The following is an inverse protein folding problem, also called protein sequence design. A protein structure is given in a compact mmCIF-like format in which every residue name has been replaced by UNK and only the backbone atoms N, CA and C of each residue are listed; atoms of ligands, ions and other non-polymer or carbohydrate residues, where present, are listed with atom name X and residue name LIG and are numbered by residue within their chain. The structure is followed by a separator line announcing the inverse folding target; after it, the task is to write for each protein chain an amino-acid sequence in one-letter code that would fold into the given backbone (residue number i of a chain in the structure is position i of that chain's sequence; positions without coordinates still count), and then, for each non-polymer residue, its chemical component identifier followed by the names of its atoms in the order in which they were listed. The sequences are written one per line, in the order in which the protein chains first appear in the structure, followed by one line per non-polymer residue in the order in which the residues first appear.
data_IF_932599104515
#
_entry.id   IF_932599104515
#
_cell.length_a   1.000
_cell.length_b   1.000
_cell.length_c   1.000
_cell.angle_alpha   90.00
_cell.angle_beta   90.00
_cell.angle_gamma   90.00
#
_symmetry.space_group_name_H-M   'P 1'
#
loop_
_entity.id
_entity.type
_entity.pdbx_description
1 polymer ?
#
# COMPACT_ATOMS: atom_id res chain seq x y z
N UNK A 1 9.50 -63.39 -9.14
CA UNK A 1 10.63 -62.88 -9.70
C UNK A 1 10.41 -62.01 -10.95
N UNK A 2 10.11 -60.72 -10.45
CA UNK A 2 11.00 -59.76 -11.05
C UNK A 2 10.15 -58.39 -10.85
N UNK A 3 10.86 -57.46 -9.61
CA UNK A 3 10.56 -56.35 -9.68
C UNK A 3 11.86 -55.36 -10.66
N UNK A 4 10.53 -54.34 -10.93
CA UNK A 4 11.20 -53.38 -11.81
C UNK A 4 10.55 -51.91 -10.74
N UNK A 5 11.44 -51.29 -10.35
CA UNK A 5 11.89 -50.26 -9.24
C UNK A 5 12.18 -48.90 -10.24
N UNK A 6 11.46 -48.08 -10.73
CA UNK A 6 11.75 -46.75 -10.67
C UNK A 6 10.29 -45.91 -11.58
N UNK A 7 10.08 -44.75 -11.13
CA UNK A 7 10.50 -43.35 -10.55
C UNK A 7 10.47 -43.21 -9.08
N UNK A 8 11.56 -43.10 -8.61
CA UNK A 8 11.12 -41.79 -7.55
C UNK A 8 11.97 -40.29 -7.86
N UNK A 9 10.60 -39.69 -8.50
CA UNK A 9 11.37 -38.54 -8.56
C UNK A 9 9.76 -37.47 -8.88
N UNK A 10 10.33 -37.48 -7.19
CA UNK A 10 8.56 -36.73 -6.40
C UNK A 10 10.46 -35.58 -5.78
N UNK A 11 10.34 -34.74 -6.58
CA UNK A 11 11.24 -33.50 -5.39
C UNK A 11 10.23 -33.10 -4.64
N UNK A 12 11.43 -32.94 -3.65
CA UNK A 12 10.63 -33.11 -2.50
C UNK A 12 9.64 -31.47 -2.04
N UNK A 13 8.81 -31.53 -2.48
CA UNK A 13 8.06 -29.89 -2.15
C UNK A 13 8.07 -29.99 -1.30
N UNK A 14 8.34 -28.45 -0.85
CA UNK A 14 8.22 -27.67 0.49
C UNK A 14 6.46 -27.84 0.51
N UNK A 15 5.86 -28.00 1.15
CA UNK A 15 4.38 -28.45 1.58
C UNK A 15 4.30 -27.30 2.67
N UNK A 16 3.01 -26.36 2.39
CA UNK A 16 2.04 -25.89 3.54
C UNK A 16 1.20 -26.45 4.43
N UNK A 17 1.64 -26.09 5.32
CA UNK A 17 1.07 -26.80 6.61
C UNK A 17 -1.03 -26.37 5.97
N UNK A 18 -1.31 -27.32 5.84
CA UNK A 18 -2.64 -27.98 6.16
C UNK A 18 -3.26 -28.05 7.58
N UNK A 19 -4.02 -26.86 8.08
CA UNK A 19 -5.01 -26.79 8.73
C UNK A 19 -6.49 -26.93 8.82
N UNK A 20 -6.88 -27.71 10.05
CA UNK A 20 -8.67 -27.59 9.45
C UNK A 20 -9.23 -26.11 10.14
N UNK A 21 -10.15 -25.64 10.14
CA UNK A 21 -11.10 -24.42 10.89
C UNK A 21 -11.21 -24.92 12.05
N UNK A 22 -11.85 -25.94 12.37
CA UNK A 22 -12.55 -26.32 13.27
C UNK A 22 -11.13 -27.00 14.23
N UNK A 23 -10.14 -27.40 14.00
CA UNK A 23 -9.39 -27.81 14.85
C UNK A 23 -8.53 -26.01 15.58
N UNK A 24 -8.73 -25.22 14.95
CA UNK A 24 -8.30 -23.85 15.56
C UNK A 24 -9.40 -23.27 16.44
N UNK A 25 -10.26 -23.55 16.82
CA UNK A 25 -11.22 -22.90 17.14
C UNK A 25 -10.93 -23.65 19.15
N UNK A 26 -10.83 -22.69 20.14
CA UNK A 26 -11.06 -23.05 21.29
C UNK A 26 -11.95 -23.80 21.86
N UNK A 27 -11.85 -24.97 22.07
CA UNK A 27 -12.98 -25.44 23.64
C UNK A 27 -13.01 -25.14 24.46
N UNK A 28 -14.24 -24.58 25.18
CA UNK A 28 -13.94 -24.46 26.20
C UNK A 28 -13.16 -24.95 27.89
N UNK A 29 -12.35 -24.22 28.19
CA UNK A 29 -11.32 -25.12 28.83
C UNK A 29 -10.11 -25.19 28.77
N UNK A 30 -8.97 -25.86 28.45
CA UNK A 30 -7.57 -26.20 28.71
C UNK A 30 -7.72 -26.21 26.97
N UNK A 31 -6.71 -25.99 26.50
CA UNK A 31 -6.32 -26.04 24.60
C UNK A 31 -6.02 -27.44 24.63
N UNK A 32 -6.82 -28.06 23.73
CA UNK A 32 -6.66 -29.36 23.08
C UNK A 32 -5.76 -29.94 22.61
N UNK A 33 -5.42 -31.16 22.27
CA UNK A 33 -4.15 -31.76 21.98
C UNK A 33 -4.08 -31.22 20.68
N UNK A 34 -5.06 -31.74 19.82
CA UNK A 34 -5.62 -31.33 18.08
C UNK A 34 -5.31 -29.56 17.69
N UNK A 35 -5.66 -28.81 18.81
CA UNK A 35 -6.14 -26.92 18.60
C UNK A 35 -4.41 -27.03 18.67
N UNK A 36 -3.45 -27.80 20.03
CA UNK A 36 -1.69 -27.05 19.91
C UNK A 36 -1.06 -27.91 18.76
N UNK A 37 -1.23 -28.75 17.92
CA UNK A 37 -0.82 -29.15 16.46
C UNK A 37 -1.19 -28.57 15.52
N UNK A 38 -2.86 -27.97 15.59
CA UNK A 38 -2.81 -27.37 14.26
C UNK A 38 -2.73 -25.66 14.56
N UNK A 39 -2.39 -24.96 15.66
CA UNK A 39 -1.73 -24.11 15.86
C UNK A 39 -0.45 -23.62 15.69
N UNK A 40 0.12 -25.10 16.07
CA UNK A 40 2.15 -25.37 15.74
C UNK A 40 2.28 -25.26 14.22
N UNK A 41 1.32 -26.10 13.57
CA UNK A 41 1.36 -26.16 12.23
C UNK A 41 1.19 -24.71 11.32
N UNK A 42 -0.31 -24.03 12.05
CA UNK A 42 -0.10 -23.23 11.26
C UNK A 42 1.33 -22.00 11.28
N UNK A 43 1.47 -22.11 12.51
CA UNK A 43 2.97 -21.03 13.19
C UNK A 43 4.05 -20.99 12.22
N UNK A 44 4.53 -22.34 12.11
CA UNK A 44 4.89 -23.02 11.36
C UNK A 44 5.44 -22.60 10.02
N UNK A 45 4.41 -23.00 9.14
CA UNK A 45 4.32 -22.39 7.83
C UNK A 45 3.82 -21.21 7.81
N UNK A 46 3.54 -20.32 8.66
CA UNK A 46 3.60 -18.96 8.33
C UNK A 46 5.00 -18.44 8.47
N UNK A 47 5.89 -18.73 9.41
CA UNK A 47 7.27 -18.77 9.41
C UNK A 47 8.20 -18.94 8.16
N UNK A 48 7.85 -19.95 7.76
CA UNK A 48 8.51 -20.84 6.75
C UNK A 48 8.32 -20.30 5.32
N UNK A 49 6.80 -20.01 4.90
CA UNK A 49 5.94 -20.35 4.04
C UNK A 49 5.79 -18.56 2.99
N UNK A 50 5.06 -17.94 4.87
CA UNK A 50 4.69 -16.70 4.84
C UNK A 50 3.11 -17.31 4.14
N UNK A 51 2.31 -18.13 4.40
CA UNK A 51 1.41 -18.53 4.10
C UNK A 51 0.73 -20.16 4.37
N UNK A 52 -0.09 -20.49 4.74
CA UNK A 52 -0.72 -21.52 5.11
C UNK A 52 -2.36 -22.22 4.26
N UNK A 53 -2.84 -23.24 4.43
CA UNK A 53 -3.81 -23.58 3.65
C UNK A 53 -4.70 -23.96 4.99
N UNK A 54 -5.95 -23.73 4.98
CA UNK A 54 -7.34 -23.33 5.81
C UNK A 54 -7.78 -24.38 4.83
N UNK A 55 -8.40 -25.38 5.63
CA UNK A 55 -9.69 -26.24 5.56
C UNK A 55 -10.78 -25.70 5.92
N UNK A 56 -11.73 -24.99 5.40
CA UNK A 56 -13.04 -24.95 6.16
C UNK A 56 -14.29 -26.39 5.97
N UNK A 57 -15.59 -26.08 6.60
CA UNK A 57 -16.35 -26.97 6.80
C UNK A 57 -16.67 -27.21 5.30
N UNK A 58 -17.38 -28.20 5.04
CA UNK A 58 -18.00 -28.34 3.85
C UNK A 58 -19.37 -27.31 3.10
N UNK A 59 -20.08 -27.07 4.09
CA UNK A 59 -21.19 -25.94 3.80
C UNK A 59 -20.71 -24.56 3.19
N UNK A 60 -19.48 -24.31 3.87
CA UNK A 60 -18.94 -22.97 3.90
C UNK A 60 -18.09 -22.88 2.69
N UNK A 61 -17.41 -24.22 2.29
CA UNK A 61 -16.80 -24.39 0.88
C UNK A 61 -17.60 -24.29 -0.58
N UNK A 62 -18.68 -25.04 -0.57
CA UNK A 62 -19.74 -24.26 -1.20
C UNK A 62 -19.93 -23.07 -1.60
N UNK A 63 -20.02 -22.11 -0.53
CA UNK A 63 -20.41 -20.57 -0.27
C UNK A 63 -19.47 -20.05 -1.08
N UNK A 64 -18.53 -20.40 -0.71
CA UNK A 64 -17.23 -19.61 -1.67
C UNK A 64 -16.66 -20.21 -2.62
N UNK A 65 -17.28 -21.16 -3.79
CA UNK A 65 -17.27 -21.57 -5.05
C UNK A 65 -18.59 -20.75 -5.80
N UNK A 66 -19.69 -20.79 -5.11
CA UNK A 66 -20.63 -20.53 -5.32
C UNK A 66 -20.32 -18.90 -5.33
N UNK A 67 -19.63 -17.72 -4.42
CA UNK A 67 -18.84 -16.44 -4.57
C UNK A 67 -18.36 -16.54 -5.90
N UNK A 68 -17.15 -17.19 -6.18
CA UNK A 68 -16.26 -17.05 -7.09
C UNK A 68 -17.30 -17.50 -8.70
N UNK A 69 -18.44 -18.14 -8.63
CA UNK A 69 -18.79 -18.35 -10.18
C UNK A 69 -19.77 -17.05 -10.41
N UNK A 70 -20.62 -16.30 -8.83
CA UNK A 70 -21.22 -15.39 -9.36
C UNK A 70 -20.39 -14.03 -9.64
N UNK A 71 -19.04 -13.93 -8.76
CA UNK A 71 -17.70 -12.93 -9.47
C UNK A 71 -17.74 -13.30 -11.05
N UNK A 72 -17.39 -14.68 -11.59
CA UNK A 72 -16.99 -14.75 -12.88
C UNK A 72 -18.34 -13.66 -13.62
N UNK A 73 -19.28 -14.57 -13.39
CA UNK A 73 -20.74 -13.67 -13.99
C UNK A 73 -20.52 -12.28 -13.91
N UNK A 74 -20.23 -11.41 -12.52
CA UNK A 74 -20.04 -10.34 -12.88
C UNK A 74 -19.16 -9.67 -13.29
N UNK A 75 -18.31 -10.04 -13.57
CA UNK A 75 -16.72 -9.54 -14.66
C UNK A 75 -17.32 -9.63 -16.09
N UNK A 76 -17.96 -11.17 -16.21
CA UNK A 76 -18.26 -11.19 -17.92
C UNK A 76 -19.15 -10.35 -18.43
N UNK A 77 -19.90 -9.86 -17.65
CA UNK A 77 -21.15 -8.36 -17.95
C UNK A 77 -20.81 -7.33 -18.00
N UNK A 78 -19.13 -7.13 -17.47
CA UNK A 78 -18.43 -5.71 -17.63
C UNK A 78 -17.86 -5.56 -19.18
N UNK A 79 -18.18 -4.06 -19.61
CA UNK A 79 -17.62 -3.75 -21.11
C UNK A 79 -16.01 -4.15 -20.61
N UNK A 80 -15.33 -3.86 -22.01
CA UNK A 80 -14.79 -4.49 -22.30
C UNK A 80 -13.01 -3.30 -21.95
N UNK A 81 -13.51 -1.89 -22.02
CA UNK A 81 -12.93 -0.86 -21.67
C UNK A 81 -13.56 -0.45 -20.25
N UNK A 82 -13.02 0.15 -19.76
CA UNK A 82 -13.32 0.68 -18.27
C UNK A 82 -13.34 2.68 -18.98
N UNK A 83 -14.57 3.21 -17.94
CA UNK A 83 -14.34 4.29 -18.25
C UNK A 83 -13.07 5.09 -17.51
N UNK A 84 -13.07 6.07 -17.81
CA UNK A 84 -11.77 7.29 -16.96
C UNK A 84 -11.88 7.11 -15.29
N UNK A 85 -13.30 7.15 -15.24
CA UNK A 85 -13.66 7.49 -13.67
C UNK A 85 -13.64 6.36 -12.78
N UNK A 86 -13.60 5.28 -13.87
CA UNK A 86 -13.29 3.61 -13.12
C UNK A 86 -11.97 3.50 -12.32
N UNK A 87 -10.99 4.07 -13.08
CA UNK A 87 -9.61 3.59 -12.58
C UNK A 87 -9.41 4.24 -11.24
N UNK A 88 -8.54 3.30 -10.72
CA UNK A 88 -8.27 3.29 -8.89
C UNK A 88 -7.54 4.49 -8.92
N UNK A 89 -8.71 6.07 -8.47
CA UNK A 89 -7.70 7.32 -8.04
C UNK A 89 -7.22 6.78 -6.70
N UNK A 90 -6.07 6.16 -6.41
CA UNK A 90 -5.79 6.38 -5.05
C UNK A 90 -6.01 7.28 -4.02
N UNK A 91 -7.19 7.39 -3.45
CA UNK A 91 -7.10 8.98 -2.43
C UNK A 91 -6.81 8.05 -0.99
N UNK A 92 -5.69 8.23 -0.65
CA UNK A 92 -5.55 7.56 0.84
C UNK A 92 -6.93 7.90 1.65
N UNK A 93 -7.52 8.92 1.43
CA UNK A 93 -8.73 9.31 2.56
C UNK A 93 -10.01 8.75 2.45
N UNK A 94 -10.00 7.75 1.15
CA UNK A 94 -11.21 6.93 1.14
C UNK A 94 -11.00 5.31 1.44
N UNK A 95 -10.16 4.89 1.73
CA UNK A 95 -10.30 3.65 2.14
C UNK A 95 -11.07 2.48 2.51
N UNK A 96 -11.94 3.49 3.80
CA UNK A 96 -12.94 2.71 4.42
C UNK A 96 -14.41 3.03 3.59
N UNK A 97 -14.41 3.69 2.41
CA UNK A 97 -16.00 4.57 2.41
C UNK A 97 -16.68 3.06 0.90
N UNK A 98 -15.56 2.38 0.18
CA UNK A 98 -15.64 2.11 -0.87
C UNK A 98 -16.06 0.89 -1.45
N UNK A 99 -17.31 0.47 -0.92
CA UNK A 99 -18.31 -0.70 -1.90
C UNK A 99 -18.02 -0.19 -3.39
N UNK A 100 -17.91 -1.18 -4.12
CA UNK A 100 -17.50 -0.58 -5.52
C UNK A 100 -16.31 -1.42 -6.46
N UNK A 101 -16.37 -0.68 -7.60
CA UNK A 101 -15.73 -1.84 -8.86
C UNK A 101 -14.94 -0.34 -9.21
N UNK A 102 -13.68 -0.79 -9.23
CA UNK A 102 -12.56 -0.13 -10.07
C UNK A 102 -11.82 -1.50 -10.93
N UNK A 103 -10.64 -0.61 -11.27
CA UNK A 103 -9.53 -1.49 -12.37
C UNK A 103 -8.74 -0.69 -12.20
N UNK A 104 -7.58 -1.90 -12.27
CA UNK A 104 -6.32 -1.09 -12.34
C UNK A 104 -5.60 -1.74 -13.74
N UNK A 105 -5.35 -0.78 -14.87
CA UNK A 105 -4.85 -1.33 -15.77
C UNK A 105 -3.01 -1.49 -15.80
N UNK A 106 -2.41 -1.44 -14.59
CA UNK A 106 -1.06 -2.01 -14.58
C UNK A 106 -0.72 -3.45 -14.17
N UNK A 107 -1.96 -3.52 -13.60
CA UNK A 107 -2.48 -4.96 -12.99
C UNK A 107 -3.09 -5.87 -13.82
N UNK A 108 -3.12 -5.46 -14.67
CA UNK A 108 -4.35 -6.27 -15.57
C UNK A 108 -5.71 -6.88 -14.96
N UNK A 109 -6.24 -6.26 -13.78
CA UNK A 109 -6.82 -6.16 -12.46
C UNK A 109 -8.36 -6.05 -12.58
N UNK A 110 -9.32 -6.12 -12.55
CA UNK A 110 -10.78 -5.97 -12.07
C UNK A 110 -10.89 -5.96 -10.42
N UNK A 111 -11.49 -5.28 -10.05
CA UNK A 111 -11.64 -5.53 -8.58
C UNK A 111 -13.64 -5.01 -7.91
N UNK A 112 -14.05 -5.69 -7.48
CA UNK A 112 -15.10 -5.40 -6.81
C UNK A 112 -14.96 -5.67 -5.39
N UNK A 113 -14.76 -4.51 -4.30
CA UNK A 113 -15.08 -4.07 -3.20
C UNK A 113 -16.51 -4.67 -2.14
N UNK A 114 -16.21 -5.30 -1.27
CA UNK A 114 -17.56 -4.96 -0.58
C UNK A 114 -17.09 -4.84 0.82
N UNK A 115 -18.08 -3.88 1.59
CA UNK A 115 -17.77 -3.43 3.06
C UNK A 115 -19.09 -3.46 3.37
N UNK A 116 -19.48 -4.11 4.77
CA UNK A 116 -20.88 -4.22 5.33
C UNK A 116 -21.01 -3.04 5.95
N UNK A 117 -22.50 -2.39 6.31
CA UNK A 117 -22.52 -0.45 6.98
C UNK A 117 -22.94 0.19 5.64
N UNK A 118 -23.16 1.11 6.64
CA UNK A 118 -23.63 2.41 5.57
C UNK A 118 -22.58 3.16 4.48
N UNK A 119 -22.57 2.91 3.40
CA UNK A 119 -21.18 2.86 2.18
C UNK A 119 -22.13 4.03 1.78
N UNK A 120 -21.77 5.67 1.88
CA UNK A 120 -22.37 6.81 1.29
C UNK A 120 -23.04 6.41 -0.12
N UNK A 121 -23.84 5.77 -0.35
CA UNK A 121 -24.34 6.49 -2.12
C UNK A 121 -24.14 7.50 -2.32
N UNK A 122 -23.28 7.36 -3.25
CA UNK A 122 -23.28 8.60 -4.10
C UNK A 122 -24.37 8.94 -5.07
N UNK A 123 -25.09 10.21 -5.15
CA UNK A 123 -26.03 10.29 -5.42
C UNK A 123 -26.47 10.09 -6.81
N UNK A 124 -25.67 10.11 -7.70
CA UNK A 124 -25.66 9.79 -9.14
C UNK A 124 -24.80 8.44 -9.34
N UNK A 125 -24.90 7.53 -8.94
CA UNK A 125 -24.40 6.35 -9.21
C UNK A 125 -25.87 5.16 -9.49
N UNK A 126 -26.10 5.07 -10.17
CA UNK A 126 -26.62 3.91 -11.15
C UNK A 126 -26.65 2.60 -10.20
N UNK A 127 -27.73 2.20 -9.33
CA UNK A 127 -27.81 1.33 -8.23
C UNK A 127 -26.75 0.26 -8.91
N UNK A 128 -25.42 -0.71 -8.73
CA UNK A 128 -24.33 -1.50 -9.19
C UNK A 128 -25.30 -2.81 -8.39
N UNK A 129 -25.35 -3.25 -8.81
CA UNK A 129 -25.42 -5.00 -8.15
C UNK A 129 -24.37 -5.29 -8.07
N UNK A 130 -23.68 -5.89 -6.48
CA UNK A 130 -22.47 -6.43 -6.38
C UNK A 130 -22.78 -8.08 -7.15
N UNK A 131 -21.50 -8.54 -7.23
CA UNK A 131 -21.84 -10.20 -6.59
C UNK A 131 -22.53 -11.33 -5.22
N UNK A 132 -23.27 -12.06 -5.75
CA UNK A 132 -24.51 -12.86 -5.17
C UNK A 132 -23.84 -13.56 -3.81
N UNK A 133 -24.07 -13.57 -2.90
CA UNK A 133 -23.59 -13.77 -1.57
C UNK A 133 -22.13 -13.35 -0.88
N UNK A 134 -21.50 -12.23 -1.24
CA UNK A 134 -20.57 -11.40 -0.59
C UNK A 134 -21.04 -11.66 1.09
N UNK A 135 -22.09 -10.94 1.60
CA UNK A 135 -22.72 -10.50 3.04
C UNK A 135 -22.64 -11.82 3.51
N UNK A 136 -22.50 -13.01 3.40
CA UNK A 136 -23.06 -14.40 3.81
C UNK A 136 -21.17 -14.95 3.96
N UNK A 137 -20.35 -14.47 2.46
CA UNK A 137 -19.20 -14.80 2.49
C UNK A 137 -18.08 -13.99 3.80
N UNK A 138 -18.74 -12.39 3.65
CA UNK A 138 -17.90 -11.84 4.47
C UNK A 138 -17.92 -12.11 6.04
N UNK A 139 -19.22 -12.75 6.23
CA UNK A 139 -19.53 -13.06 8.12
C UNK A 139 -18.65 -14.11 8.40
N UNK A 140 -18.88 -15.30 7.27
CA UNK A 140 -17.73 -16.78 7.18
C UNK A 140 -16.52 -16.46 7.55
N UNK A 141 -15.73 -15.71 6.56
CA UNK A 141 -14.50 -15.46 6.67
C UNK A 141 -13.82 -15.10 7.57
N UNK A 142 -14.55 -13.16 8.06
CA UNK A 142 -14.68 -12.88 9.25
C UNK A 142 -14.59 -13.46 10.65
N UNK A 143 -15.36 -14.69 10.53
CA UNK A 143 -15.05 -15.61 11.85
C UNK A 143 -13.78 -16.36 11.38
N UNK A 144 -13.46 -16.86 10.48
CA UNK A 144 -12.24 -17.86 10.56
C UNK A 144 -11.36 -16.78 10.58
N UNK A 145 -11.19 -15.88 9.82
CA UNK A 145 -10.02 -14.88 10.24
C UNK A 145 -9.86 -14.71 11.60
N UNK A 146 -10.41 -14.52 12.33
CA UNK A 146 -10.72 -14.31 14.25
C UNK A 146 -9.77 -15.02 14.71
N UNK A 147 -10.70 -16.08 14.35
CA UNK A 147 -10.27 -17.85 14.94
C UNK A 147 -8.72 -18.60 14.86
N UNK A 148 -8.16 -17.64 13.59
CA UNK A 148 -7.08 -18.30 12.76
C UNK A 148 -5.80 -16.84 13.71
N UNK A 149 -6.61 -16.05 13.70
CA UNK A 149 -6.36 -14.45 14.76
C UNK A 149 -5.85 -15.00 16.01
N UNK A 150 -6.95 -15.43 16.60
CA UNK A 150 -6.77 -16.24 18.43
C UNK A 150 -5.29 -17.46 18.37
N UNK A 151 -5.71 -17.91 17.00
CA UNK A 151 -4.38 -19.31 16.60
C UNK A 151 -3.10 -18.18 16.84
N UNK A 152 -2.98 -17.56 15.91
CA UNK A 152 -1.36 -16.81 16.09
C UNK A 152 -1.55 -16.16 17.54
N UNK A 153 -2.50 -15.38 17.80
CA UNK A 153 -2.21 -14.81 19.05
C UNK A 153 -1.57 -16.05 20.76
N UNK A 154 -2.15 -17.37 20.60
CA UNK A 154 -1.91 -18.32 21.58
C UNK A 154 -0.36 -18.54 20.68
N UNK A 155 0.17 -18.81 19.70
CA UNK A 155 1.36 -19.22 19.22
C UNK A 155 2.47 -18.08 20.00
N UNK A 156 2.09 -16.85 19.93
CA UNK A 156 2.94 -15.70 20.04
C UNK A 156 2.54 -15.47 21.65
N UNK A 157 1.92 -16.30 22.73
CA UNK A 157 1.77 -16.27 24.41
C UNK A 157 1.03 -14.94 24.97
N UNK A 158 0.18 -14.52 23.78
CA UNK A 158 -0.67 -13.40 24.03
C UNK A 158 -1.60 -13.67 25.10
N UNK A 159 -2.21 -12.45 25.70
CA UNK A 159 -3.51 -13.16 26.23
C UNK A 159 -4.32 -13.09 25.49
N UNK A 160 -6.08 -13.70 25.66
CA UNK A 160 -6.94 -14.14 24.81
C UNK A 160 -7.69 -12.89 24.73
N UNK A 161 -7.34 -12.37 23.34
CA UNK A 161 -8.63 -11.48 22.63
C UNK A 161 -6.99 -10.08 22.61
N UNK A 162 -6.17 -10.32 22.72
CA UNK A 162 -5.17 -9.53 22.34
C UNK A 162 -5.41 -8.34 20.82
N UNK A 163 -6.12 -8.71 20.22
CA UNK A 163 -6.49 -7.89 18.91
C UNK A 163 -7.66 -7.27 19.20
N UNK A 164 -8.97 -7.51 20.04
CA UNK A 164 -10.22 -7.22 19.75
C UNK A 164 -10.09 -5.59 19.88
N UNK A 165 -8.91 -5.24 20.80
CA UNK A 165 -9.46 -3.77 20.54
C UNK A 165 -9.21 -2.92 19.84
N UNK A 166 -8.19 -3.23 18.22
CA UNK A 166 -7.93 -3.30 17.17
C UNK A 166 -8.88 -3.14 15.75
N UNK A 167 -9.81 -4.17 16.10
CA UNK A 167 -10.76 -5.03 14.98
C UNK A 167 -12.29 -4.40 15.11
N UNK A 168 -13.19 -4.02 14.45
CA UNK A 168 -14.51 -3.76 14.28
C UNK A 168 -15.32 -4.18 15.12
N UNK A 169 -16.32 -3.90 15.50
CA UNK A 169 -17.09 -4.71 16.42
C UNK A 169 -17.99 -5.70 15.70
N UNK A 170 -18.41 -6.64 16.29
CA UNK A 170 -19.39 -7.89 15.92
C UNK A 170 -20.51 -7.80 16.85
N UNK A 171 -21.78 -7.54 16.54
CA UNK A 171 -22.29 -6.76 15.42
C UNK A 171 -21.49 -5.51 14.90
N UNK A 172 -21.56 -5.16 13.73
CA UNK A 172 -20.78 -3.70 13.47
C UNK A 172 -22.26 -2.48 13.89
N UNK A 173 -21.36 -0.96 14.89
CA UNK A 173 -22.41 -0.13 15.54
C UNK A 173 -23.32 0.35 14.35
N UNK A 174 -24.35 0.77 14.87
CA UNK A 174 -24.92 1.61 14.09
C UNK A 174 -24.41 3.06 13.42
N UNK A 175 -24.56 2.94 11.95
CA UNK A 175 -23.76 4.05 11.15
C UNK A 175 -21.93 3.78 11.08
N UNK A 176 -21.69 2.65 11.46
CA UNK A 176 -20.14 2.35 11.11
C UNK A 176 -20.11 1.19 9.55
N UNK A 177 -19.26 1.62 8.92
CA UNK A 177 -18.88 0.79 8.18
C UNK A 177 -17.65 0.04 8.60
N UNK A 178 -17.54 -1.59 7.63
CA UNK A 178 -16.26 -2.67 8.19
C UNK A 178 -15.23 -1.75 7.58
N UNK A 179 -13.98 -2.16 8.73
CA UNK A 179 -12.83 -1.30 7.97
C UNK A 179 -12.31 -2.28 7.22
N UNK A 180 -12.84 -4.03 7.36
CA UNK A 180 -12.82 -5.37 6.53
C UNK A 180 -13.56 -5.26 5.57
N UNK A 181 -12.59 -6.15 4.57
CA UNK A 181 -13.12 -6.17 2.81
C UNK A 181 -13.28 -7.22 2.52
N UNK A 182 -13.86 -7.66 1.55
CA UNK A 182 -14.24 -8.66 0.71
C UNK A 182 -14.11 -8.17 -0.65
N UNK A 183 -12.47 -8.46 -0.99
CA UNK A 183 -12.44 -8.07 -2.56
C UNK A 183 -12.47 -9.23 -3.39
N UNK A 184 -13.13 -8.98 -4.49
CA UNK A 184 -13.86 -9.95 -5.79
C UNK A 184 -12.45 -9.64 -6.93
N UNK A 185 -11.74 -10.17 -7.22
CA UNK A 185 -10.73 -9.74 -8.28
C UNK A 185 -10.69 -10.88 -9.41
N UNK A 186 -10.99 -10.48 -10.84
CA UNK A 186 -10.18 -10.94 -11.96
C UNK A 186 -9.36 -10.32 -12.49
N UNK A 187 -8.63 -11.60 -12.77
CA UNK A 187 -7.01 -11.12 -13.77
C UNK A 187 -7.03 -11.05 -15.11
N UNK A 188 -6.28 -10.58 -15.75
CA UNK A 188 -6.24 -11.21 -17.37
C UNK A 188 -7.30 -11.46 -18.72
N UNK A 189 -8.53 -10.41 -18.06
CA UNK A 189 -9.89 -10.79 -18.92
C UNK A 189 -9.10 -10.42 -20.45
N UNK A 190 -9.99 -10.69 -21.43
CA UNK A 190 -9.14 -9.95 -22.39
C UNK A 190 -9.61 -8.55 -22.98
N UNK A 191 -10.08 -7.90 -22.13
CA UNK A 191 -10.64 -6.50 -22.73
C UNK A 191 -9.74 -5.62 -22.35
N UNK A 192 -8.17 -6.38 -21.57
CA UNK A 192 -6.96 -5.70 -21.26
C UNK A 192 -6.47 -5.74 -22.34
N UNK A 193 -6.75 -6.74 -23.58
CA UNK A 193 -5.99 -7.18 -24.59
C UNK A 193 -6.21 -5.39 -26.06
N UNK A 194 -7.00 -5.07 -25.87
CA UNK A 194 -7.81 -4.17 -26.63
C UNK A 194 -6.53 -3.08 -26.64
N UNK A 195 -5.91 -2.82 -25.73
CA UNK A 195 -5.15 -1.66 -25.45
C UNK A 195 -3.66 -1.79 -26.73
N UNK A 196 -3.82 -3.09 -26.83
CA UNK A 196 -2.18 -3.22 -28.08
C UNK A 196 -2.41 -3.57 -29.46
N UNK A 197 -3.71 -3.40 -29.86
CA UNK A 197 -4.51 -3.26 -31.09
C UNK A 197 -4.06 -2.03 -31.65
N UNK A 198 -3.98 -0.99 -31.33
CA UNK A 198 -3.88 0.52 -30.99
C UNK A 198 -2.45 1.33 -31.64
N UNK A 199 -1.27 0.21 -31.19
CA UNK A 199 0.06 0.50 -31.16
C UNK A 199 0.76 -0.55 -32.13
N UNK A 200 -0.05 -1.69 -32.89
CA UNK A 200 0.63 -2.33 -33.80
C UNK A 200 1.00 -1.79 -35.19
N UNK A 201 0.58 -0.58 -35.38
CA UNK A 201 1.11 0.29 -36.62
C UNK A 201 2.17 1.06 -36.74
N UNK A 202 2.71 0.89 -35.88
CA UNK A 202 4.29 1.98 -35.68
C UNK A 202 5.24 0.75 -35.21
N UNK A 203 6.16 0.00 -36.29
CA UNK A 203 7.43 0.24 -36.72
C UNK A 203 8.47 -0.69 -35.20
N UNK A 204 8.57 -1.86 -35.29
CA UNK A 204 10.30 -2.34 -35.60
C UNK A 204 10.64 -1.33 -34.40
N UNK A 205 11.14 -2.12 -33.39
CA UNK A 205 12.19 -2.75 -32.85
C UNK A 205 12.29 -3.53 -31.24
N UNK A 206 12.46 -4.48 -31.03
CA UNK A 206 13.46 -5.15 -29.73
C UNK A 206 13.19 -4.59 -28.24
N UNK A 207 11.70 -4.02 -28.00
CA UNK A 207 11.85 -4.16 -26.43
C UNK A 207 10.31 -4.13 -26.06
N UNK A 208 9.70 -6.06 -25.62
CA UNK A 208 8.88 -6.11 -25.01
C UNK A 208 9.08 -5.56 -23.86
N UNK A 209 7.95 -4.53 -23.47
CA UNK A 209 8.24 -3.68 -22.11
C UNK A 209 7.57 -5.18 -20.90
N UNK A 210 8.93 -6.28 -20.72
CA UNK A 210 8.26 -6.95 -19.48
C UNK A 210 9.17 -6.79 -18.63
N UNK A 211 7.72 -6.52 -17.55
CA UNK A 211 8.11 -6.00 -16.15
C UNK A 211 9.21 -5.34 -15.58
N UNK A 212 8.41 -4.09 -15.25
CA UNK A 212 9.12 -3.60 -14.45
C UNK A 212 9.39 -4.01 -12.77
N UNK A 213 10.51 -4.55 -12.09
CA UNK A 213 10.79 -4.83 -11.42
C UNK A 213 10.36 -4.62 -9.54
N UNK A 214 8.88 -3.72 -10.06
CA UNK A 214 8.64 -3.45 -9.09
C UNK A 214 7.28 -3.69 -8.52
N UNK A 215 6.97 -5.15 -8.85
CA UNK A 215 5.37 -5.83 -8.48
C UNK A 215 5.24 -6.93 -7.46
N UNK A 216 5.80 -6.32 -6.27
CA UNK A 216 5.29 -7.34 -4.80
C UNK A 216 4.06 -6.70 -4.64
N UNK A 217 3.41 -7.22 -4.22
CA UNK A 217 2.16 -7.02 -3.35
C UNK A 217 2.28 -7.10 -1.99
N UNK A 218 2.16 -6.63 -1.06
CA UNK A 218 1.64 -6.11 0.63
C UNK A 218 0.49 -6.15 0.98
N UNK A 219 -0.17 -6.96 1.45
CA UNK A 219 -1.65 -6.74 1.87
C UNK A 219 -0.80 -5.73 3.39
N UNK A 220 -2.06 -4.80 3.17
CA UNK A 220 -2.45 -3.49 4.63
C UNK A 220 -3.24 -4.28 5.44
N UNK A 221 -3.46 -5.70 5.58
CA UNK A 221 -4.51 -6.28 5.91
C UNK A 221 -3.43 -6.80 7.79
N UNK A 222 -4.53 -7.13 8.51
CA UNK A 222 -4.06 -8.32 9.87
C UNK A 222 -3.44 -9.66 8.84
N UNK A 223 -4.75 -10.30 8.69
CA UNK A 223 -4.82 -11.31 7.73
C UNK A 223 -5.81 -10.95 6.48
N UNK A 224 -5.19 -12.20 5.44
CA UNK A 224 -5.92 -12.23 4.52
C UNK A 224 -6.17 -14.01 4.09
N UNK A 225 -7.23 -14.17 3.89
CA UNK A 225 -7.64 -15.56 3.36
C UNK A 225 -8.62 -15.43 1.88
N UNK A 226 -7.69 -15.97 0.87
CA UNK A 226 -8.33 -15.91 -0.22
C UNK A 226 -8.23 -17.83 -0.62
N UNK A 227 -9.06 -17.12 -2.08
CA UNK A 227 -9.51 -18.59 -2.54
C UNK A 227 -9.71 -18.23 -4.32
N UNK A 228 -9.27 -19.04 -5.02
CA UNK A 228 -9.45 -18.21 -6.14
C UNK A 228 -9.70 -19.78 -7.29
N UNK A 229 -10.70 -19.65 -8.28
CA UNK A 229 -10.90 -21.00 -9.74
C UNK A 229 -9.80 -21.23 -10.30
N UNK A 230 -8.86 -20.76 -10.40
CA UNK A 230 -7.60 -20.90 -11.14
C UNK A 230 -6.15 -21.07 -9.83
N UNK A 231 -5.32 -21.38 -10.04
CA UNK A 231 -3.95 -21.29 -9.69
C UNK A 231 -3.03 -20.10 -9.93
N UNK A 232 -2.11 -19.48 -9.39
CA UNK A 232 -1.42 -18.67 -10.03
C UNK A 232 -0.90 -17.71 -8.71
N UNK A 233 -1.49 -17.75 -7.60
CA UNK A 233 -0.72 -16.74 -6.47
C UNK A 233 0.21 -17.64 -5.97
N UNK A 234 1.51 -16.56 -6.26
CA UNK A 234 2.76 -17.00 -5.30
C UNK A 234 3.30 -16.34 -4.34
N UNK A 235 3.33 -16.55 -3.54
CA UNK A 235 4.04 -15.92 -1.97
C UNK A 235 5.52 -16.30 -1.54
N UNK A 236 6.47 -15.19 -1.71
CA UNK A 236 7.86 -15.30 -1.48
C UNK A 236 8.21 -16.22 0.03
N UNK A 237 8.56 -16.97 0.07
CA UNK A 237 9.25 -18.09 1.41
C UNK A 237 10.10 -17.28 1.95
N UNK A 238 10.63 -17.61 3.21
CA UNK A 238 11.58 -17.22 4.31
C UNK A 238 12.90 -16.87 3.62
N UNK A 239 13.40 -18.16 2.76
CA UNK A 239 14.44 -17.75 1.82
C UNK A 239 14.49 -17.10 0.61
N UNK A 240 13.54 -16.22 0.69
CA UNK A 240 12.79 -14.95 -0.73
C UNK A 240 13.13 -15.58 -2.33
N UNK A 241 12.31 -16.98 -2.06
CA UNK A 241 12.02 -18.10 -3.17
C UNK A 241 10.36 -18.14 -3.54
N UNK A 242 9.79 -17.74 -5.02
CA UNK A 242 8.49 -17.66 -5.60
C UNK A 242 7.97 -18.84 -4.85
N UNK A 243 6.89 -19.19 -4.29
CA UNK A 243 6.23 -20.21 -4.55
C UNK A 243 5.40 -20.49 -4.36
N UNK A 244 4.26 -21.53 -5.98
CA UNK A 244 3.01 -21.59 -6.43
C UNK A 244 2.22 -21.88 -5.12
N UNK A 245 1.36 -21.13 -4.03
CA UNK A 245 0.63 -21.89 -3.06
C UNK A 245 -0.90 -22.04 -3.48
N UNK A 246 -1.46 -21.45 -4.68
CA UNK A 246 -2.78 -22.36 -4.69
C UNK A 246 -2.99 -23.21 -5.85
N UNK A 247 -1.91 -23.91 -6.02
CA UNK A 247 -1.42 -24.97 -7.37
C UNK A 247 -2.15 -26.32 -7.05
N UNK A 248 -2.65 -26.26 -5.61
CA UNK A 248 -2.99 -27.95 -5.06
C UNK A 248 -4.24 -27.84 -3.89
N UNK A 249 -4.97 -27.00 -4.30
CA UNK A 249 -5.84 -26.26 -3.15
C UNK A 249 -7.33 -27.66 -4.08
N UNK A 250 -7.86 -28.17 -2.82
CA UNK A 250 -9.43 -28.64 -2.46
C UNK A 250 -10.29 -27.83 -2.57
N UNK A 251 -11.98 -28.15 -2.77
CA UNK A 251 -12.75 -27.59 -2.85
C UNK A 251 -12.96 -26.76 -1.89
N UNK A 252 -12.40 -27.06 -0.73
CA UNK A 252 -13.05 -26.62 1.22
C UNK A 252 -11.60 -26.06 1.41
N UNK A 253 -10.72 -25.86 0.57
CA UNK A 253 -9.32 -25.36 1.22
C UNK A 253 -9.70 -23.66 0.97
N UNK A 254 -9.14 -23.10 1.42
CA UNK A 254 -8.62 -21.26 1.25
C UNK A 254 -6.90 -21.36 1.65
N UNK A 255 -6.39 -20.54 0.71
CA UNK A 255 -4.96 -20.14 1.55
C UNK A 255 -4.76 -18.67 2.22
N UNK A 256 -4.25 -18.78 3.53
CA UNK A 256 -4.00 -17.66 4.26
C UNK A 256 -2.69 -16.96 4.57
N UNK A 257 -2.83 -15.55 4.46
CA UNK A 257 -1.18 -15.42 4.51
C UNK A 257 -1.58 -13.72 5.23
N UNK A 258 -0.32 -13.78 6.02
CA UNK A 258 -0.03 -11.79 7.04
C UNK A 258 -0.29 -11.17 6.44
N UNK A 259 -0.71 -9.81 6.74
CA UNK A 259 -0.54 -8.61 6.19
C UNK A 259 0.63 -7.78 7.03
N UNK A 260 0.85 -6.54 6.64
CA UNK A 260 1.60 -5.29 7.05
C UNK A 260 0.98 -4.87 8.18
N UNK A 261 -0.53 -4.77 8.73
CA UNK A 261 -0.69 -4.94 10.04
C UNK A 261 -0.63 -5.97 11.16
N UNK A 262 -0.19 -6.73 10.79
CA UNK A 262 -0.01 -7.74 11.61
C UNK A 262 1.13 -7.87 12.06
N UNK A 263 2.39 -7.60 10.93
CA UNK A 263 3.58 -7.68 11.39
C UNK A 263 4.04 -6.31 12.02
N UNK A 264 3.21 -5.07 12.09
CA UNK A 264 3.47 -4.18 12.93
C UNK A 264 2.78 -3.98 14.54
N UNK A 265 1.85 -5.17 14.48
CA UNK A 265 0.85 -5.44 15.80
C UNK A 265 1.66 -6.57 16.58
N UNK A 266 2.39 -7.57 16.03
CA UNK A 266 3.53 -8.47 16.74
C UNK A 266 4.82 -8.00 16.59
N UNK A 267 5.31 -6.70 16.33
CA UNK A 267 6.84 -6.16 16.63
C UNK A 267 7.50 -6.77 15.70
N UNK A 268 7.10 -7.31 14.42
CA UNK A 268 7.99 -7.90 13.31
C UNK A 268 7.81 -9.58 14.04
N UNK A 269 7.73 -9.95 14.47
CA UNK A 269 7.43 -11.64 15.25
C UNK A 269 6.43 -12.27 14.02
N UNK A 270 5.38 -11.80 13.16
CA UNK A 270 5.49 -12.65 12.31
C UNK A 270 5.05 -11.52 10.65
N UNK A 271 6.23 -12.46 9.72
CA UNK A 271 6.57 -11.52 8.99
C UNK A 271 5.77 -11.75 7.90
N UNK A 272 5.33 -10.39 7.24
CA UNK A 272 3.86 -10.11 6.34
C UNK A 272 4.31 -11.13 4.79
N UNK A 273 3.74 -11.71 4.40
CA UNK A 273 3.46 -12.16 2.78
C UNK A 273 3.51 -11.15 1.89
N UNK A 274 4.88 -11.25 0.92
CA UNK A 274 5.07 -10.71 -0.99
C UNK A 274 4.63 -11.57 -1.49
N UNK A 275 3.35 -11.36 -2.18
CA UNK A 275 2.94 -12.01 -3.72
C UNK A 275 2.38 -11.68 -4.34
N UNK A 276 2.32 -12.07 -5.56
CA UNK A 276 2.31 -11.78 -6.95
C UNK A 276 1.06 -12.83 -7.23
N UNK A 277 0.76 -12.25 -8.65
CA UNK A 277 -0.82 -12.94 -9.47
C UNK A 277 0.87 -13.11 -10.42
N UNK A 278 0.94 -14.32 -11.42
CA UNK A 278 1.56 -15.19 -12.77
C UNK A 278 0.53 -15.12 -13.13
N UNK A 279 0.43 -14.05 -14.36
CA UNK A 279 -0.41 -13.34 -15.43
C UNK A 279 -0.27 -14.53 -17.04
N UNK A 280 1.53 -14.72 -16.61
CA UNK A 280 1.96 -15.72 -18.15
C UNK A 280 1.28 -16.92 -18.28
N UNK A 281 0.85 -17.47 -17.34
CA UNK A 281 0.03 -18.69 -17.82
C UNK A 281 -1.50 -18.51 -17.60
N UNK A 282 -1.86 -17.55 -17.88
CA UNK A 282 -3.81 -16.94 -18.14
C UNK A 282 -3.70 -16.53 -19.40
N UNK A 283 -2.57 -16.05 -20.52
CA UNK A 283 -2.73 -15.70 -21.99
C UNK A 283 -3.71 -16.96 -22.96
N UNK A 284 -4.66 -16.79 -23.18
CA UNK A 284 -5.61 -17.65 -24.15
C UNK A 284 -6.92 -18.05 -23.28
N UNK A 285 -7.05 -17.82 -22.12
CA UNK A 285 -8.38 -18.17 -21.67
C UNK A 285 -9.35 -16.96 -21.70
N UNK A 286 -10.59 -17.13 -22.26
CA UNK A 286 -11.46 -16.25 -22.56
C UNK A 286 -11.94 -15.33 -21.23
N UNK A 287 -11.97 -15.57 -20.03
CA UNK A 287 -12.72 -15.29 -18.93
C UNK A 287 -11.55 -15.10 -17.56
N UNK A 288 -10.34 -14.73 -18.13
CA UNK A 288 -9.41 -14.61 -17.01
C UNK A 288 -9.46 -15.32 -15.40
N UNK A 289 -8.57 -15.27 -14.22
CA UNK A 289 -8.34 -15.90 -13.48
C UNK A 289 -9.53 -14.57 -12.18
N UNK A 290 -10.21 -15.42 -11.71
CA UNK A 290 -10.95 -15.33 -10.65
C UNK A 290 -10.85 -15.37 -9.10
N UNK A 291 -10.79 -14.42 -8.49
CA UNK A 291 -10.36 -14.44 -6.84
C UNK A 291 -11.47 -13.75 -6.15
N UNK A 292 -11.62 -14.70 -4.44
CA UNK A 292 -12.14 -13.58 -3.45
C UNK A 292 -11.07 -13.75 -2.72
N UNK A 293 -11.10 -12.93 -2.30
CA UNK A 293 -10.09 -12.58 -1.22
C UNK A 293 -10.41 -11.59 0.09
N UNK A 294 -10.73 -12.26 1.35
CA UNK A 294 -11.13 -11.53 2.47
C UNK A 294 -9.96 -10.90 3.20
N UNK A 295 -9.58 -9.68 3.46
CA UNK A 295 -8.94 -9.01 4.11
C UNK A 295 -9.52 -8.37 5.51
N UNK A 296 -8.96 -8.94 6.68
CA UNK A 296 -8.89 -8.41 7.96
C UNK A 296 -8.69 -7.24 8.38
N UNK A 297 -9.09 -6.37 8.87
CA UNK A 297 -8.25 -4.88 8.64
C UNK A 297 -8.76 -4.21 9.89
N UNK A 298 -7.63 -3.67 10.51
CA UNK A 298 -7.71 -3.03 11.87
C UNK A 298 -8.58 -1.35 11.33
N UNK A 299 -9.09 -1.41 12.46
CA UNK A 299 -10.65 -0.14 12.33
C UNK A 299 -9.55 1.03 12.22
N UNK A 300 -10.20 1.85 11.75
CA UNK A 300 -9.68 2.84 11.08
C UNK A 300 -9.45 4.09 12.03
N UNK A 301 -9.74 3.96 13.25
CA UNK A 301 -9.43 5.09 14.73
C UNK A 301 -8.38 3.62 15.36
N UNK A 302 -7.66 2.66 14.59
CA UNK A 302 -6.77 1.88 15.89
C UNK A 302 -5.71 2.23 15.67
N UNK A 303 -4.89 2.04 16.56
CA UNK A 303 -3.66 2.66 17.15
C UNK A 303 -2.91 0.98 16.78
N UNK A 304 -2.06 0.89 16.62
CA UNK A 304 -1.35 -0.53 16.60
C UNK A 304 -0.15 -0.21 17.69
N UNK A 305 0.05 -1.36 18.84
CA UNK A 305 0.69 -0.29 19.68
C UNK A 305 1.48 -2.13 19.83
N UNK A 306 2.73 -2.61 20.39
CA UNK A 306 2.98 -3.80 20.72
C UNK A 306 3.02 -4.05 22.49
N UNK A 307 2.14 -3.35 23.10
CA UNK A 307 1.96 -3.81 23.98
C UNK A 307 1.64 -4.77 24.67
N UNK A 308 0.91 -5.50 23.71
CA UNK A 308 1.02 -7.00 24.14
C UNK A 308 1.85 -8.00 24.07
N UNK A 309 3.00 -7.75 23.12
CA UNK A 309 4.01 -7.97 22.92
C UNK A 309 5.33 -8.07 23.85
N UNK A 310 4.84 -6.94 24.33
CA UNK A 310 5.93 -6.74 25.84
C UNK A 310 5.27 -7.31 26.84
N UNK A 311 3.89 -7.04 27.05
CA UNK A 311 3.32 -8.02 28.35
C UNK A 311 3.41 -9.37 28.39
N UNK A 312 3.48 -10.29 27.00
CA UNK A 312 3.66 -11.31 26.92
C UNK A 312 4.87 -11.47 26.68
N UNK A 313 6.47 -10.81 27.43
CA UNK A 313 7.51 -10.96 27.21
C UNK A 313 8.20 -11.02 26.46
N UNK A 314 8.18 -10.67 25.33
CA UNK A 314 8.66 -10.18 24.13
C UNK A 314 9.52 -8.99 24.00
N UNK A 315 10.79 -9.16 23.07
CA UNK A 315 11.76 -7.76 22.75
C UNK A 315 10.87 -7.36 21.93
N UNK A 316 10.65 -5.87 22.28
CA UNK A 316 10.30 -5.04 21.28
C UNK A 316 11.44 -3.98 20.80
N UNK A 317 11.74 -4.17 19.53
CA UNK A 317 12.83 -2.94 18.71
C UNK A 317 11.69 -1.39 19.31
N UNK A 318 12.86 -0.22 19.09
CA UNK A 318 12.48 1.23 19.24
C UNK A 318 11.56 1.36 18.18
N UNK A 319 11.86 0.97 16.71
CA UNK A 319 11.19 1.16 15.88
C UNK A 319 9.28 0.78 16.00
N UNK A 320 8.89 -0.10 16.90
CA UNK A 320 7.88 -0.57 17.04
C UNK A 320 7.67 -0.05 18.37
N UNK A 321 7.86 0.73 18.97
CA UNK A 321 7.43 1.46 20.36
C UNK A 321 6.62 2.31 20.55
N UNK A 322 6.53 3.23 19.28
CA UNK A 322 5.81 3.89 19.10
C UNK A 322 4.29 3.81 18.10
N UNK A 323 3.06 4.12 19.21
CA UNK A 323 1.69 3.20 18.75
C UNK A 323 1.58 4.18 17.10
N UNK A 324 1.42 3.76 16.46
CA UNK A 324 1.33 3.91 14.97
C UNK A 324 -0.42 3.95 14.71
N UNK A 325 -0.97 5.37 14.38
CA UNK A 325 -2.40 5.04 14.15
C UNK A 325 -2.74 4.98 12.47
N UNK A 326 -3.17 3.68 12.14
CA UNK A 326 -3.39 2.68 10.90
C UNK A 326 -3.95 3.62 9.67
N UNK A 327 -4.31 4.68 10.18
CA UNK A 327 -4.78 5.71 8.87
C UNK A 327 -3.87 5.81 8.21
N UNK A 328 -2.60 6.35 9.00
CA UNK A 328 -1.42 7.33 8.86
C UNK A 328 -0.61 6.25 7.85
N UNK A 329 -0.33 5.27 8.54
CA UNK A 329 0.64 3.98 7.85
C UNK A 329 -0.42 2.70 6.49
N UNK A 330 -1.76 3.29 6.05
CA UNK A 330 -2.32 3.32 5.09
C UNK A 330 -2.36 4.27 4.23
N UNK A 331 -1.49 5.57 4.28
CA UNK A 331 -1.11 6.99 3.52
C UNK A 331 0.39 6.28 2.47
N UNK A 332 1.18 6.30 3.28
CA UNK A 332 2.26 5.91 3.19
C UNK A 332 2.83 5.13 1.69
N UNK A 333 2.31 5.09 0.62
CA UNK A 333 2.63 4.09 -0.54
C UNK A 333 4.47 3.76 -0.54
N UNK A 334 5.05 4.28 0.22
CA UNK A 334 6.43 3.97 0.02
C UNK A 334 7.55 3.62 1.15
N UNK A 335 7.44 2.30 1.58
CA UNK A 335 8.36 1.71 2.14
C UNK A 335 9.38 1.22 0.61
N UNK A 336 10.89 1.69 0.83
CA UNK A 336 11.71 0.87 -0.29
C UNK A 336 11.81 -0.37 -0.12
N UNK A 337 11.19 -1.42 -0.42
CA UNK A 337 11.32 -2.91 -0.68
C UNK A 337 12.46 -3.60 -1.99
N UNK A 338 13.50 -3.39 -1.63
CA UNK A 338 14.46 -3.55 -2.51
C UNK A 338 15.34 -4.33 -1.45
N UNK A 339 15.72 -5.60 -2.01
CA UNK A 339 16.85 -6.04 -0.76
C UNK A 339 16.71 -6.94 0.35
N UNK A 340 17.50 -7.79 0.74
CA UNK A 340 17.71 -9.06 2.19
C UNK A 340 17.19 -8.49 3.47
N UNK A 341 16.83 -9.21 3.87
CA UNK A 341 15.91 -9.35 5.38
C UNK A 341 17.61 -8.23 6.48
N UNK A 342 18.54 -8.37 6.15
CA UNK A 342 19.75 -7.53 6.86
C UNK A 342 19.23 -6.27 6.02
N UNK A 343 19.04 -5.94 5.03
CA UNK A 343 19.13 -4.57 4.73
C UNK A 343 17.79 -3.85 4.88
N UNK A 344 16.90 -4.62 5.28
CA UNK A 344 15.56 -3.34 6.25
C UNK A 344 16.45 -2.74 6.98
N UNK A 345 16.81 -3.28 7.60
CA UNK A 345 17.62 -2.35 8.80
C UNK A 345 18.77 -1.25 9.18
N UNK A 346 18.94 -0.59 7.99
CA UNK A 346 19.91 0.57 7.79
C UNK A 346 19.14 1.27 7.14
N UNK A 347 17.41 1.52 6.53
CA UNK A 347 17.13 2.82 5.69
C UNK A 347 15.43 3.06 6.64
N UNK A 348 15.83 2.91 8.17
CA UNK A 348 14.77 3.43 9.04
C UNK A 348 15.90 4.09 9.72
N UNK A 349 16.81 4.22 10.13
CA UNK A 349 17.87 5.35 11.30
C UNK A 349 18.48 6.69 10.19
N UNK A 350 18.23 7.25 9.75
CA UNK A 350 17.99 8.73 9.70
C UNK A 350 17.20 8.97 8.80
N UNK A 351 16.30 10.02 9.33
CA UNK A 351 16.67 11.30 9.11
C UNK A 351 16.39 12.18 10.61
N UNK A 352 17.59 12.09 11.82
CA UNK A 352 17.92 12.99 12.53
C UNK A 352 17.67 14.56 11.99
N UNK A 353 16.71 15.44 11.87
CA UNK A 353 17.30 16.86 11.81
C UNK A 353 16.32 17.75 12.84
N UNK A 354 15.97 17.57 14.08
CA UNK A 354 15.35 18.71 14.99
C UNK A 354 15.05 19.61 14.68
N UNK A 355 13.31 19.47 14.23
CA UNK A 355 12.60 20.88 14.27
C UNK A 355 11.77 20.93 16.14
N UNK A 356 12.06 21.59 16.18
CA UNK A 356 11.75 22.68 17.70
C UNK A 356 10.29 23.40 17.47
N UNK A 357 9.36 22.69 18.18
CA UNK A 357 8.14 23.23 18.27
C UNK A 357 8.15 24.47 18.28
N UNK A 358 7.05 25.65 17.50
CA UNK A 358 6.46 26.67 17.84
C UNK A 358 5.10 26.89 17.51
N UNK A 359 3.98 26.74 18.29
CA UNK A 359 3.19 27.06 18.04
C UNK A 359 2.52 28.38 17.45
N UNK A 360 1.90 28.17 15.95
CA UNK A 360 0.89 29.44 16.28
C UNK A 360 0.02 28.89 15.03
N UNK A 361 -1.44 29.15 15.90
CA UNK A 361 -2.66 28.66 14.96
C UNK A 361 -2.94 29.73 14.31
N UNK A 362 -3.32 29.22 12.88
CA UNK A 362 -4.27 30.11 12.00
C UNK A 362 -4.02 29.39 10.57
N UNK A 363 -5.78 29.27 10.42
CA UNK A 363 -6.17 28.62 9.28
C UNK A 363 -5.59 29.19 8.32
N UNK A 364 -5.16 28.01 7.32
CA UNK A 364 -4.52 28.66 5.64
C UNK A 364 -5.41 28.08 4.80
N UNK A 365 -5.99 28.80 4.53
CA UNK A 365 -6.95 28.13 2.85
C UNK A 365 -6.02 28.08 1.80
N UNK A 366 -5.87 26.70 1.13
CA UNK A 366 -4.74 26.64 0.10
C UNK A 366 -4.90 27.43 -0.95
N UNK A 367 -2.95 28.05 -0.62
CA UNK A 367 -2.99 29.31 -1.61
C UNK A 367 -2.89 29.07 -3.29
N UNK A 368 -3.72 30.07 -4.13
CA UNK A 368 -4.00 29.43 -5.60
C UNK A 368 -2.80 29.08 -5.94
N UNK A 369 -2.59 27.86 -7.10
CA UNK A 369 -1.63 27.29 -8.14
C UNK A 369 0.08 28.39 -8.12
N UNK A 370 -0.56 29.52 -8.79
CA UNK A 370 0.69 30.32 -9.26
C UNK A 370 1.53 30.80 -8.18
N UNK A 371 0.83 30.95 -6.95
CA UNK A 371 1.34 31.35 -5.75
C UNK A 371 2.62 30.36 -4.96
N UNK A 372 1.57 28.96 -5.04
CA UNK A 372 2.31 27.43 -4.59
C UNK A 372 3.80 27.49 -5.41
N UNK A 373 3.34 27.85 -6.62
CA UNK A 373 4.61 27.51 -8.20
C UNK A 373 5.91 28.75 -7.71
N UNK A 374 5.48 29.80 -7.35
CA UNK A 374 6.36 30.87 -7.01
C UNK A 374 7.19 30.67 -5.81
N UNK A 375 6.32 29.79 -4.59
CA UNK A 375 7.42 29.39 -3.36
C UNK A 375 8.28 28.61 -3.48
N UNK A 376 7.88 27.47 -4.33
CA UNK A 376 8.11 26.54 -4.54
C UNK A 376 9.65 26.60 -5.31
N UNK A 377 9.91 27.63 -6.37
CA UNK A 377 10.78 28.08 -7.54
C UNK A 377 11.89 29.01 -6.67
N UNK A 378 11.17 30.03 -5.57
CA UNK A 378 12.35 30.48 -4.74
C UNK A 378 13.05 29.35 -3.61
N UNK A 379 12.30 28.96 -2.97
CA UNK A 379 13.07 27.34 -2.32
C UNK A 379 14.44 26.58 -2.98
N UNK A 380 13.95 26.20 -4.20
CA UNK A 380 15.30 25.72 -5.51
C UNK A 380 16.54 26.69 -5.18
N UNK A 381 15.64 27.63 -5.90
CA UNK A 381 16.90 28.64 -5.64
C UNK A 381 17.52 29.29 -4.77
N UNK A 382 17.12 28.99 -3.41
CA UNK A 382 18.01 28.82 -2.55
C UNK A 382 18.34 28.17 -1.63
N UNK A 383 17.99 26.77 -2.21
CA UNK A 383 18.18 25.74 -1.93
C UNK A 383 20.10 25.52 -2.79
N UNK A 384 20.15 26.09 -4.50
CA UNK A 384 21.17 26.04 -5.37
C UNK A 384 22.47 27.11 -4.79
N UNK A 385 21.78 28.24 -4.57
CA UNK A 385 22.83 29.23 -4.17
C UNK A 385 23.34 29.05 -2.86
N UNK A 386 23.15 28.45 -1.38
CA UNK A 386 23.45 28.30 -0.59
C UNK A 386 24.46 26.65 -0.84
N UNK A 387 23.90 25.77 -1.90
CA UNK A 387 25.11 24.77 -2.67
C UNK A 387 26.54 25.17 -2.97
N UNK A 388 25.83 25.95 -3.70
CA UNK A 388 27.14 26.98 -4.37
C UNK A 388 27.81 27.55 -3.37
N UNK A 389 27.41 28.32 -2.38
CA UNK A 389 28.18 29.03 -1.49
C UNK A 389 29.36 27.65 -0.64
N UNK A 390 28.21 27.29 -0.08
CA UNK A 390 28.97 25.51 0.71
C UNK A 390 30.02 24.88 -0.33
N UNK A 391 30.22 24.57 -1.66
CA UNK A 391 31.37 24.12 -2.17
C UNK A 391 32.55 24.81 -2.51
N UNK A 392 31.84 26.39 -1.90
CA UNK A 392 33.25 27.71 -2.39
C UNK A 392 33.63 27.70 -0.95
N UNK A 393 33.45 27.12 0.19
CA UNK A 393 33.59 27.59 1.67
C UNK A 393 33.25 29.36 1.53
N UNK A 394 32.13 29.65 1.14
CA UNK A 394 31.47 31.04 1.47
C UNK A 394 30.53 30.93 2.08
N UNK A 395 30.79 31.45 3.53
CA UNK A 395 29.54 31.75 4.08
C UNK A 395 28.27 32.25 3.91
N UNK A 396 27.11 31.99 3.61
CA UNK A 396 26.03 32.89 2.86
C UNK A 396 25.01 32.73 4.00
N UNK A 397 24.11 33.80 4.34
CA UNK A 397 22.90 33.83 4.38
C UNK A 397 21.78 34.68 4.26
N UNK A 398 20.62 34.03 3.74
CA UNK A 398 19.40 34.64 3.26
C UNK A 398 19.06 35.89 4.38
N UNK A 399 18.26 37.21 3.93
CA UNK A 399 17.40 38.42 4.79
C UNK A 399 16.27 37.63 5.00
N UNK A 400 15.38 37.23 6.08
CA UNK A 400 14.60 37.18 6.77
C UNK A 400 13.34 38.61 6.56
N UNK A 401 13.89 39.18 6.69
CA UNK A 401 13.10 40.52 6.26
C UNK A 401 11.81 40.71 5.02
N UNK A 402 10.50 41.00 5.79
CA UNK A 402 9.61 40.61 4.62
C UNK A 402 9.30 42.59 3.91
N UNK A 403 10.11 43.42 4.79
CA UNK A 403 9.76 45.01 4.23
C UNK A 403 11.81 45.43 3.97
N UNK A 404 11.97 44.14 3.25
CA UNK A 404 13.66 44.65 2.67
C UNK A 404 13.76 45.28 1.25
N UNK A 405 12.61 45.08 0.29
CA UNK A 405 12.87 45.66 -0.55
C UNK A 405 13.40 47.20 -1.05
N UNK A 406 13.18 47.88 0.16
CA UNK A 406 13.27 49.49 -0.08
C UNK A 406 14.58 50.26 0.46
N UNK A 407 15.91 49.32 0.93
CA UNK A 407 16.41 49.69 1.75
C UNK A 407 18.23 49.67 1.09
N UNK A 408 18.04 48.98 0.24
CA UNK A 408 19.35 48.73 -0.41
C UNK A 408 20.36 49.49 -0.55
N UNK A 409 20.19 50.92 -0.20
CA UNK A 409 21.23 51.64 -0.19
C UNK A 409 21.25 53.06 0.89
N UNK A 410 20.83 52.86 1.87
CA UNK A 410 20.58 53.65 2.97
C UNK A 410 21.40 52.90 3.88
N UNK A 411 22.38 53.80 4.71
CA UNK A 411 23.28 53.18 5.75
C UNK A 411 22.29 52.91 7.29
N UNK A 412 21.31 53.43 7.59
CA UNK A 412 20.17 53.31 8.01
C UNK A 412 19.63 51.80 7.78
N UNK A 413 19.71 50.65 6.98
CA UNK A 413 19.38 49.52 6.86
C UNK A 413 19.02 48.60 7.97
N UNK A 414 17.69 48.36 8.03
CA UNK A 414 17.12 47.78 9.35
C UNK A 414 17.98 45.87 8.78
N UNK A 415 18.58 45.73 7.87
CA UNK A 415 19.35 44.55 7.19
C UNK A 415 20.65 44.36 8.34
N UNK A 416 20.80 46.20 8.45
CA UNK A 416 22.44 46.15 9.16
C UNK A 416 22.70 46.21 10.64
N UNK A 417 21.17 46.44 11.08
CA UNK A 417 21.36 45.99 12.41
C UNK A 417 21.12 44.83 12.71
N UNK A 418 20.29 44.15 11.96
CA UNK A 418 20.25 42.56 12.24
C UNK A 418 21.67 41.80 12.04
N UNK A 419 22.73 42.23 11.03
CA UNK A 419 23.49 42.27 11.29
C UNK A 419 25.17 41.99 11.84
N UNK A 420 24.73 43.57 12.70
CA UNK A 420 25.32 44.13 14.02
C UNK A 420 25.03 42.95 15.13
N UNK A 421 22.92 42.57 15.49
CA UNK A 421 22.60 42.07 16.52
C UNK A 421 23.55 40.66 16.26
N UNK A 422 23.61 39.98 15.68
CA UNK A 422 23.74 38.11 15.14
C UNK A 422 25.77 38.47 14.66
N UNK A 423 26.10 39.10 15.45
CA UNK A 423 27.66 39.33 14.76
C UNK A 423 27.90 38.77 13.53
N UNK A 424 27.54 38.77 12.68
CA UNK A 424 28.31 38.27 11.21
C UNK A 424 29.52 38.92 10.50
N UNK A 425 30.56 38.42 10.00
CA UNK A 425 31.41 39.28 9.99
C UNK A 425 31.61 40.05 8.83
N UNK A 426 31.95 41.31 8.94
CA UNK A 426 32.18 42.33 7.58
C UNK A 426 32.86 41.52 6.73
N UNK A 427 32.49 41.84 5.48
CA UNK A 427 32.79 41.14 4.14
C UNK A 427 31.96 40.20 3.81
N UNK A 428 31.21 39.77 4.37
CA UNK A 428 30.79 38.02 4.21
C UNK A 428 29.20 38.51 3.35
N UNK A 429 28.78 38.37 2.20
CA UNK A 429 27.98 38.39 1.65
C UNK A 429 26.55 37.88 2.22
N UNK A 430 25.13 39.29 2.46
CA UNK A 430 24.17 39.14 3.17
C UNK A 430 23.30 39.06 1.85
N UNK A 431 22.35 37.75 1.15
CA UNK A 431 21.96 37.86 0.17
C UNK A 431 20.66 37.87 0.34
N UNK A 432 20.04 38.74 -0.52
CA UNK A 432 18.16 39.41 -0.05
C UNK A 432 17.63 38.33 -1.39
N UNK A 433 16.37 37.70 -1.00
CA UNK A 433 15.28 37.04 -1.43
C UNK A 433 14.84 37.36 -3.20
N UNK A 434 14.93 38.50 -3.10
CA UNK A 434 15.49 39.41 -4.56
C UNK A 434 15.92 39.50 -4.84
N UNK A 435 17.12 39.78 -4.50
CA UNK A 435 18.46 39.67 -5.48
C UNK A 435 18.76 38.82 -6.40
N UNK A 436 17.88 37.66 -6.18
CA UNK A 436 18.07 36.14 -6.84
C UNK A 436 18.18 36.53 -8.40
N UNK A 437 18.65 36.11 -9.66
CA UNK A 437 18.91 37.18 -10.40
C UNK A 437 17.59 36.12 -11.47
N UNK A 438 16.44 36.60 -11.74
CA UNK A 438 15.66 36.39 -12.75
C UNK A 438 16.01 36.05 -14.27
N UNK A 439 17.19 35.96 -14.49
CA UNK A 439 17.52 34.73 -15.44
C UNK A 439 17.17 33.50 -15.23
N UNK A 440 17.36 32.91 -14.06
CA UNK A 440 17.22 31.45 -13.99
C UNK A 440 16.18 31.24 -13.75
N UNK A 441 14.86 32.18 -13.63
CA UNK A 441 13.54 31.94 -13.72
C UNK A 441 12.99 31.63 -15.04
N UNK A 442 13.52 32.55 -16.21
CA UNK A 442 13.37 32.39 -17.66
C UNK A 442 14.18 30.83 -18.42
N UNK A 443 14.85 30.43 -17.52
CA UNK A 443 15.67 29.27 -17.98
C UNK A 443 15.20 27.63 -17.19
N UNK A 444 14.19 28.39 -16.34
CA UNK A 444 13.74 27.16 -15.65
C UNK A 444 12.07 27.21 -16.62
N UNK A 445 11.64 27.93 -16.84
CA UNK A 445 10.23 27.99 -17.84
C UNK A 445 10.69 27.17 -19.41
N UNK A 446 11.86 27.44 -19.62
CA UNK A 446 11.90 27.28 -21.19
C UNK A 446 12.21 26.02 -21.39
N UNK A 447 12.86 25.29 -20.04
CA UNK A 447 13.15 23.77 -19.55
C UNK A 447 11.99 22.89 -19.56
N UNK A 448 10.76 23.45 -19.51
CA UNK A 448 9.42 22.74 -18.85
C UNK A 448 8.17 22.94 -20.30
N UNK A 449 8.76 23.97 -21.26
CA UNK A 449 7.77 24.79 -22.41
C UNK A 449 8.40 24.96 -23.44
N UNK A 450 8.87 23.55 -24.27
CA UNK A 450 9.94 24.27 -25.39
C UNK A 450 8.83 24.98 -26.49
N UNK A 451 9.48 26.52 -26.23
CA UNK A 451 8.39 27.68 -27.08
C UNK A 451 7.68 28.52 -26.34
N UNK A 452 7.91 28.69 -24.47
CA UNK A 452 7.76 29.72 -24.26
C UNK A 452 7.84 30.93 -24.26
N UNK A 453 9.44 31.19 -24.77
CA UNK A 453 9.64 32.72 -25.25
C UNK A 453 9.10 32.51 -26.60
N UNK A 454 8.82 32.14 -27.43
CA UNK A 454 8.20 32.39 -28.81
C UNK A 454 7.19 33.07 -28.82
N UNK A 455 6.30 32.54 -28.05
CA UNK A 455 4.67 33.30 -27.56
C UNK A 455 4.03 34.12 -27.03
N UNK A 456 5.59 35.06 -26.59
CA UNK A 456 5.28 36.16 -25.92
C UNK A 456 5.81 37.20 -26.86
N UNK A 457 6.44 37.25 -27.87
CA UNK A 457 7.29 38.10 -29.06
C UNK A 457 6.26 38.45 -30.07
N UNK A 458 5.24 37.21 -30.51
CA UNK A 458 3.93 37.70 -30.75
C UNK A 458 3.29 38.25 -30.43
N UNK A 459 2.76 38.19 -28.94
CA UNK A 459 2.10 38.60 -28.56
C UNK A 459 2.29 40.28 -28.01
N UNK A 460 3.20 40.63 -28.16
CA UNK A 460 4.12 41.90 -27.44
C UNK A 460 4.28 42.76 -29.26
N UNK A 461 4.03 41.85 -29.97
CA UNK A 461 4.42 42.73 -31.43
C UNK A 461 2.75 42.92 -31.92
N UNK A 462 2.32 42.62 -31.67
CA UNK A 462 0.37 42.91 -31.90
C UNK A 462 -0.01 44.21 -30.88
N UNK A 463 0.30 44.75 -30.04
CA UNK A 463 0.24 45.98 -28.97
C UNK A 463 1.06 47.48 -29.35
N UNK A 464 1.96 47.27 -30.56
CA UNK A 464 2.63 48.47 -30.95
C UNK A 464 2.12 48.35 -32.51
N UNK A 465 1.39 48.30 -33.20
CA UNK A 465 0.87 49.26 -34.18
C UNK A 465 -0.51 49.97 -34.04
#
# INVERSE_FOLDING_TARGET
MHLEWSAMAGTGLSSLGRVKLIDLIQSEGLPSESYKISVSTLSQSLTQYSAAIIQLPAVDGALLRSGIESARHYFHQKPSYPTAEMVNANDPREWCKTSGYYTDPQLWQETYDYRPGLTPTEPNNTMELPPSGLPDIFSLLGKAARDILDAISFSLNLRSSAFSGVLDNVPLRLREVSSSVVSVCCHARPSFQGAQHHGLTAQEDGQLIIFSDHDNQVDKSLITIIKADRAGLHIRDYHGRWMLVDGDLGPQEAIVFPGLALYQATAGHVSPALHRIAIENLQGHLYGRCSLAFKLMPKSMASLSCSEMSAAGHGVDAQFQLPIPWMISCSDHTLPINSSPETVFQAIIFPQLKMRRKNNDARCKPLPPSKRLRLEAQRVLKERVQDIADKKGIKLRFCNLKECENHIQALDSPCGSIRMEIGWPPGVPFVHPHDLPNKAKLGFLEAYEPGWAASQDMELSLIEL
#
